data_IF_926274102235
#
_entry.id   IF_926274102235
#
_cell.length_a   1.000
_cell.length_b   1.000
_cell.length_c   1.000
_cell.angle_alpha   90.00
_cell.angle_beta   90.00
_cell.angle_gamma   90.00
#
_symmetry.space_group_name_H-M   'P 1'
#
loop_
_entity.id
_entity.type
_entity.pdbx_description
1 polymer ?
#
# COMPACT_ATOMS: atom_id res chain seq x y z
N UNK A 1 -33.81 -5.70 24.35
CA UNK A 1 -32.48 -6.22 23.69
C UNK A 1 -32.02 -5.17 22.97
N UNK A 2 -30.98 -5.03 23.30
CA UNK A 2 -30.23 -3.53 23.72
C UNK A 2 -29.22 -3.17 23.08
N UNK A 3 -29.63 -1.71 23.34
CA UNK A 3 -28.11 -0.44 22.33
C UNK A 3 -27.10 -1.31 22.47
N UNK A 4 -27.06 -1.79 23.79
CA UNK A 4 -25.61 -2.27 24.24
C UNK A 4 -24.81 -3.14 23.83
N UNK A 5 -26.05 -4.31 22.98
CA UNK A 5 -25.13 -5.86 22.80
C UNK A 5 -24.62 -5.14 21.00
N UNK A 6 -25.09 -3.93 20.32
CA UNK A 6 -24.72 -3.79 19.02
C UNK A 6 -23.31 -2.80 19.19
N UNK A 7 -22.86 -2.00 20.59
CA UNK A 7 -21.93 -1.28 20.94
C UNK A 7 -20.34 -2.75 20.97
N UNK A 8 -20.92 -3.39 22.25
CA UNK A 8 -19.87 -4.92 22.23
C UNK A 8 -19.33 -5.34 20.89
N UNK A 9 -20.13 -5.61 19.91
CA UNK A 9 -19.90 -6.51 18.37
C UNK A 9 -19.01 -5.55 18.20
N UNK A 10 -19.36 -3.67 17.96
CA UNK A 10 -18.84 -3.23 17.50
C UNK A 10 -16.82 -3.65 17.85
N UNK A 11 -17.25 -2.78 19.13
CA UNK A 11 -15.81 -2.57 19.04
C UNK A 11 -14.73 -3.99 19.46
N UNK A 12 -15.50 -5.20 19.56
CA UNK A 12 -14.79 -6.37 18.72
C UNK A 12 -14.25 -6.65 17.65
N UNK A 13 -15.42 -6.20 16.62
CA UNK A 13 -14.90 -5.79 14.92
C UNK A 13 -13.72 -5.02 14.81
N UNK A 14 -13.61 -4.01 16.11
CA UNK A 14 -12.42 -2.82 15.93
C UNK A 14 -11.40 -3.50 15.99
N UNK A 15 -11.72 -4.07 17.63
CA UNK A 15 -10.23 -4.88 18.03
C UNK A 15 -9.78 -6.07 17.21
N UNK A 16 -10.30 -6.58 16.50
CA UNK A 16 -9.67 -7.56 15.73
C UNK A 16 -8.98 -7.21 14.22
N UNK A 17 -9.60 -6.11 13.38
CA UNK A 17 -9.35 -5.13 12.47
C UNK A 17 -8.28 -4.75 12.91
N UNK A 18 -8.15 -3.73 13.94
CA UNK A 18 -6.59 -3.80 14.73
C UNK A 18 -5.33 -4.27 14.56
N UNK A 19 -5.97 -5.47 15.04
CA UNK A 19 -4.79 -6.52 15.36
C UNK A 19 -4.52 -7.29 13.78
N UNK A 20 -5.29 -7.30 13.48
CA UNK A 20 -4.64 -7.85 11.59
C UNK A 20 -4.11 -6.63 10.86
N UNK A 21 -4.23 -5.21 11.05
CA UNK A 21 -3.33 -4.47 10.73
C UNK A 21 -2.15 -4.25 11.71
N UNK A 22 -2.11 -4.57 12.63
CA UNK A 22 -0.60 -4.68 13.37
C UNK A 22 0.35 -5.83 12.75
N UNK A 23 0.11 -6.53 12.43
CA UNK A 23 0.45 -7.69 11.96
C UNK A 23 0.80 -7.89 10.29
N UNK A 24 0.05 -6.25 9.31
CA UNK A 24 0.84 -5.91 8.50
C UNK A 24 1.82 -5.46 8.59
N UNK A 25 2.92 -5.50 9.23
CA UNK A 25 4.08 -4.69 9.28
C UNK A 25 4.16 -3.50 8.87
N UNK A 26 3.24 -2.46 8.76
CA UNK A 26 3.06 -1.12 8.38
C UNK A 26 4.30 -0.44 9.09
N UNK A 27 4.95 0.54 8.30
CA UNK A 27 5.52 1.87 9.06
C UNK A 27 4.92 2.64 9.93
N UNK A 28 5.24 3.49 10.72
CA UNK A 28 4.81 4.31 11.59
C UNK A 28 3.95 5.21 10.44
N UNK A 29 5.29 5.68 9.71
CA UNK A 29 4.52 6.64 8.55
C UNK A 29 3.47 6.13 7.82
N UNK A 30 3.56 4.57 6.96
CA UNK A 30 2.47 4.18 6.12
C UNK A 30 0.96 4.24 7.03
N UNK A 31 1.35 4.35 8.13
CA UNK A 31 -0.20 4.16 9.38
C UNK A 31 -0.79 5.39 9.20
N UNK A 32 0.25 6.59 9.99
CA UNK A 32 -0.58 7.65 9.24
C UNK A 32 -0.48 8.31 8.43
N UNK A 33 -0.05 8.23 7.15
CA UNK A 33 -0.99 8.09 5.34
C UNK A 33 -1.98 7.78 5.07
N UNK A 34 -2.03 5.87 5.63
CA UNK A 34 -3.12 5.25 5.38
C UNK A 34 -4.42 6.24 6.31
N UNK A 35 -4.12 6.29 7.44
CA UNK A 35 -5.37 7.37 8.61
C UNK A 35 -5.71 8.66 7.97
N UNK A 36 -4.51 9.42 7.07
CA UNK A 36 -5.02 10.54 6.52
C UNK A 36 -5.51 10.41 5.45
N UNK A 37 -5.44 9.40 4.70
CA UNK A 37 -5.82 9.29 3.18
C UNK A 37 -7.47 8.72 3.76
N UNK A 38 -7.53 8.34 4.52
CA UNK A 38 -9.13 7.54 5.11
C UNK A 38 -10.16 8.99 5.48
N UNK A 39 -9.40 10.08 6.55
CA UNK A 39 -10.37 11.41 7.13
C UNK A 39 -10.60 11.73 6.39
N UNK A 40 -9.56 12.67 4.49
CA UNK A 40 -9.86 12.80 3.77
C UNK A 40 -11.03 12.36 2.80
N UNK A 41 -11.14 11.43 2.63
CA UNK A 41 -12.37 10.30 1.82
C UNK A 41 -12.96 10.56 2.64
N UNK A 42 -13.40 10.16 3.67
CA UNK A 42 -14.94 10.30 4.96
C UNK A 42 -15.12 11.75 4.60
N UNK A 43 -14.44 12.69 4.73
CA UNK A 43 -14.76 14.14 5.10
C UNK A 43 -15.09 14.72 3.26
N UNK A 44 -14.44 14.14 2.22
CA UNK A 44 -14.68 14.72 1.11
C UNK A 44 -15.09 13.33 0.06
N UNK A 45 -15.89 13.54 -0.64
CA UNK A 45 -16.35 12.48 -1.83
C UNK A 45 -15.83 13.05 -3.18
N UNK A 46 -14.43 13.03 -3.25
CA UNK A 46 -14.14 13.57 -4.60
C UNK A 46 -12.74 13.00 -4.55
N UNK A 47 -11.85 13.46 -5.96
CA UNK A 47 -10.07 13.63 -5.93
C UNK A 47 -9.37 14.02 -4.87
N UNK A 48 -8.83 13.12 -4.61
CA UNK A 48 -7.89 13.68 -3.01
C UNK A 48 -6.64 13.94 -3.55
N UNK A 49 -6.13 14.93 -3.27
CA UNK A 49 -5.00 15.59 -3.21
C UNK A 49 -3.44 15.30 -2.84
N UNK A 50 -2.53 14.57 -3.15
CA UNK A 50 -1.33 13.91 -2.40
C UNK A 50 -0.71 14.87 -1.52
N UNK A 51 -0.79 16.57 -1.85
CA UNK A 51 -0.03 17.74 -0.79
C UNK A 51 -0.86 17.12 0.38
N UNK A 52 -2.62 17.39 -0.11
CA UNK A 52 -3.50 17.42 1.25
C UNK A 52 -2.81 16.02 2.23
N UNK A 53 -2.79 14.90 1.85
CA UNK A 53 -2.68 13.21 2.57
C UNK A 53 -1.56 13.70 2.89
N UNK A 54 0.08 14.74 2.94
CA UNK A 54 0.86 14.35 3.19
C UNK A 54 0.78 15.49 4.41
N UNK A 55 0.47 16.85 4.06
CA UNK A 55 0.13 17.45 4.88
C UNK A 55 -1.04 16.95 6.25
N UNK A 56 -1.38 16.57 6.22
CA UNK A 56 -2.84 15.38 7.16
C UNK A 56 -2.11 14.74 7.74
N UNK A 57 -1.04 13.34 7.02
CA UNK A 57 -0.18 13.09 7.58
C UNK A 57 0.95 13.22 8.71
N UNK A 58 1.82 14.47 8.16
CA UNK A 58 2.53 14.72 9.27
C UNK A 58 1.81 15.31 10.34
N UNK A 59 0.43 16.03 10.48
CA UNK A 59 -0.36 16.15 11.41
C UNK A 59 -0.59 15.35 12.63
N UNK A 60 -0.97 14.12 11.69
CA UNK A 60 -0.91 12.95 12.38
C UNK A 60 -0.09 11.96 13.02
N UNK A 61 1.24 12.26 12.41
CA UNK A 61 2.32 11.81 13.25
C UNK A 61 3.14 12.52 14.30
N UNK A 62 2.62 13.98 14.70
CA UNK A 62 2.70 14.73 15.45
C UNK A 62 2.26 14.43 16.27
N UNK A 63 0.13 14.23 16.67
CA UNK A 63 -0.50 13.91 17.51
C UNK A 63 -0.23 12.70 18.19
N UNK A 64 0.13 11.32 17.28
CA UNK A 64 -0.20 10.30 18.01
C UNK A 64 1.41 9.62 17.87
N UNK A 65 1.54 8.90 18.93
CA UNK A 65 2.94 8.50 19.60
C UNK A 65 2.92 7.21 19.66
N UNK A 66 1.80 6.55 19.34
CA UNK A 66 1.92 5.31 19.75
C UNK A 66 1.19 4.28 18.46
N UNK A 67 1.75 3.14 17.93
CA UNK A 67 1.38 2.24 16.70
C UNK A 67 -0.31 1.86 17.31
N UNK A 68 -0.34 1.00 17.75
CA UNK A 68 -1.47 0.77 18.42
C UNK A 68 -2.60 1.18 18.37
N UNK A 69 -2.49 2.65 18.72
CA UNK A 69 -4.13 3.82 18.80
C UNK A 69 -3.98 4.15 16.82
N UNK A 70 -2.91 4.29 16.16
CA UNK A 70 -2.82 4.33 14.45
C UNK A 70 -3.61 2.99 13.86
N UNK A 71 -2.96 2.24 14.57
CA UNK A 71 -4.00 0.85 13.80
C UNK A 71 -5.87 0.67 14.24
N UNK A 72 -5.83 1.59 15.72
CA UNK A 72 -7.41 1.25 16.27
C UNK A 72 -7.82 1.87 15.47
N UNK A 73 -7.28 3.70 15.35
CA UNK A 73 -7.96 4.19 14.59
C UNK A 73 -8.21 4.30 13.25
N UNK A 74 -7.49 3.56 12.64
CA UNK A 74 -7.93 3.06 10.92
C UNK A 74 -8.97 2.10 11.12
N UNK A 75 -8.57 1.36 12.10
CA UNK A 75 -10.05 0.15 11.92
C UNK A 75 -11.32 0.21 12.03
N UNK A 76 -11.19 1.63 12.80
CA UNK A 76 -12.67 2.21 13.75
C UNK A 76 -12.91 3.06 12.45
N UNK A 77 -12.92 3.65 11.32
CA UNK A 77 -12.88 4.19 10.32
C UNK A 77 -13.40 3.60 9.37
N UNK A 78 -12.84 2.30 8.93
CA UNK A 78 -13.06 1.39 8.10
C UNK A 78 -13.89 0.70 8.27
N UNK A 79 -14.76 0.24 9.64
CA UNK A 79 -15.63 -0.50 10.05
C UNK A 79 -16.46 0.44 9.95
N UNK A 80 -16.80 1.58 10.56
CA UNK A 80 -17.93 2.86 10.52
C UNK A 80 -17.95 3.28 9.49
N UNK A 81 -17.15 3.41 8.71
CA UNK A 81 -17.39 3.85 7.25
C UNK A 81 -18.53 3.36 5.99
N UNK A 82 -18.09 1.95 6.59
CA UNK A 82 -18.89 0.76 5.45
C UNK A 82 -20.41 0.38 6.58
N UNK A 83 -20.71 1.06 7.32
CA UNK A 83 -22.32 1.15 8.13
C UNK A 83 -22.90 2.27 7.63
N UNK A 84 -22.25 3.84 7.07
CA UNK A 84 -23.08 4.81 6.49
C UNK A 84 -23.01 4.02 5.09
N UNK A 85 -22.06 3.75 4.20
CA UNK A 85 -22.39 3.39 2.79
C UNK A 85 -23.51 2.46 2.99
N UNK A 86 -24.16 1.19 3.90
CA UNK A 86 -25.03 0.68 3.74
C UNK A 86 -26.23 1.58 4.86
N UNK A 87 -26.01 2.06 5.11
CA UNK A 87 -27.46 3.05 5.46
C UNK A 87 -28.07 4.00 4.48
N UNK A 88 -27.06 4.20 3.81
CA UNK A 88 -27.53 4.96 1.98
C UNK A 88 -28.67 3.98 1.42
N UNK A 89 -28.16 2.84 1.19
CA UNK A 89 -28.42 2.04 0.48
C UNK A 89 -29.32 1.21 1.17
N UNK A 90 -29.77 1.56 2.61
CA UNK A 90 -31.28 1.08 3.36
C UNK A 90 -32.25 1.94 3.05
N UNK A 91 -31.73 3.44 3.21
CA UNK A 91 -32.96 4.52 3.18
C UNK A 91 -33.47 4.51 1.41
N UNK A 92 -33.30 4.06 1.08
CA UNK A 92 -33.30 4.11 -0.65
C UNK A 92 -33.95 2.71 -1.28
N UNK A 93 -34.32 1.77 0.09
CA UNK A 93 -35.29 0.65 -0.15
C UNK A 93 -36.64 0.58 0.26
N UNK A 94 -37.23 1.42 1.25
CA UNK A 94 -38.59 1.75 1.28
C UNK A 94 -39.79 2.48 0.93
N UNK A 95 -38.86 2.80 -0.55
CA UNK A 95 -40.50 3.49 -1.32
C UNK A 95 -40.37 2.71 -2.79
N UNK A 96 -41.38 2.13 -2.10
CA UNK A 96 -42.56 1.52 -2.83
C UNK A 96 -42.39 0.40 -3.99
N UNK A 97 -42.69 -0.97 -3.92
CA UNK A 97 -42.30 -2.13 -4.53
C UNK A 97 -43.01 -2.31 -6.11
N UNK A 98 -43.61 -1.24 -6.36
CA UNK A 98 -44.20 -1.14 -7.51
C UNK A 98 -43.31 -1.22 -8.89
N UNK A 99 -42.35 0.32 -8.60
CA UNK A 99 -41.98 0.43 -9.96
C UNK A 99 -40.57 -0.28 -10.19
N UNK A 100 -40.49 -1.13 -9.38
CA UNK A 100 -38.92 -1.73 -9.65
C UNK A 100 -39.03 -3.35 -10.22
N UNK A 101 -40.45 -3.62 -10.69
CA UNK A 101 -40.62 -4.31 -11.18
C UNK A 101 -40.86 -4.42 -13.04
N UNK A 102 -40.87 -2.77 -13.53
CA UNK A 102 -40.95 -2.04 -14.75
C UNK A 102 -39.89 -2.22 -14.97
N UNK A 103 -38.32 -1.63 -14.24
CA UNK A 103 -37.46 -1.39 -14.20
C UNK A 103 -36.42 -2.45 -14.41
N UNK A 104 -36.87 -3.65 -13.76
CA UNK A 104 -36.50 -5.19 -14.14
C UNK A 104 -36.54 -5.64 -15.27
N UNK A 105 -38.22 -5.39 -15.83
CA UNK A 105 -38.57 -6.18 -16.84
C UNK A 105 -38.22 -5.04 -17.89
N UNK A 106 -37.79 -3.80 -17.72
CA UNK A 106 -37.15 -2.81 -18.91
C UNK A 106 -35.49 -2.72 -18.92
N UNK A 107 -34.90 -3.72 -17.85
CA UNK A 107 -33.94 -4.28 -18.23
C UNK A 107 -33.30 -5.44 -18.39
N UNK A 108 -34.16 -6.29 -18.33
CA UNK A 108 -33.98 -8.13 -19.19
C UNK A 108 -34.51 -7.74 -20.66
N UNK A 109 -35.82 -6.82 -20.65
CA UNK A 109 -35.83 -6.42 -22.59
C UNK A 109 -34.39 -6.01 -23.22
N UNK A 110 -33.58 -4.96 -22.74
CA UNK A 110 -32.41 -4.38 -22.79
C UNK A 110 -31.44 -5.52 -23.01
N UNK A 111 -30.96 -6.19 -22.33
CA UNK A 111 -30.48 -7.53 -21.94
C UNK A 111 -30.83 -8.77 -23.28
N UNK A 112 -32.03 -8.96 -23.63
CA UNK A 112 -32.06 -9.66 -24.56
C UNK A 112 -32.01 -8.66 -25.78
N UNK A 113 -32.19 -7.45 -26.36
CA UNK A 113 -31.72 -7.01 -27.49
C UNK A 113 -30.08 -7.11 -27.83
N UNK A 114 -29.76 -6.56 -26.24
CA UNK A 114 -27.93 -6.96 -26.74
C UNK A 114 -27.85 -8.61 -26.71
N UNK A 115 -28.41 -9.30 -26.62
CA UNK A 115 -27.77 -10.56 -27.06
C UNK A 115 -28.01 -11.01 -28.31
N UNK A 116 -28.97 -10.47 -29.20
CA UNK A 116 -29.52 -10.39 -30.25
C UNK A 116 -28.26 -10.00 -31.49
N UNK A 117 -28.02 -9.02 -30.45
CA UNK A 117 -27.21 -7.76 -31.65
C UNK A 117 -25.60 -8.90 -31.53
N UNK A 118 -25.25 -9.29 -30.65
CA UNK A 118 -24.16 -9.77 -30.14
C UNK A 118 -24.49 -11.26 -31.17
N UNK A 119 -25.62 -11.94 -31.18
CA UNK A 119 -25.82 -12.99 -32.52
C UNK A 119 -25.48 -12.90 -33.92
N UNK A 120 -25.68 -11.72 -34.16
CA UNK A 120 -26.23 -10.80 -35.69
C UNK A 120 -24.61 -10.38 -35.78
N UNK A 121 -23.70 -9.89 -34.88
CA UNK A 121 -21.90 -9.78 -34.82
C UNK A 121 -21.06 -11.24 -35.53
N UNK A 122 -22.04 -12.00 -34.52
CA UNK A 122 -20.98 -13.51 -34.89
C UNK A 122 -21.27 -14.25 -35.87
N UNK A 123 -22.96 -14.41 -36.71
CA UNK A 123 -23.02 -14.61 -37.70
C UNK A 123 -22.52 -13.90 -38.92
N UNK A 124 -22.42 -12.58 -38.50
CA UNK A 124 -21.54 -11.70 -39.95
C UNK A 124 -19.92 -12.23 -39.61
N UNK A 125 -19.33 -12.76 -38.85
CA UNK A 125 -17.94 -12.71 -38.80
C UNK A 125 -17.76 -14.39 -39.14
N UNK A 126 -18.78 -14.97 -39.31
CA UNK A 126 -18.66 -16.71 -39.31
C UNK A 126 -18.82 -16.67 -41.58
N UNK A 127 -19.52 -15.84 -42.38
CA UNK A 127 -19.53 -15.83 -42.98
C UNK A 127 -18.64 -15.26 -44.22
N UNK A 128 -17.38 -14.53 -43.27
CA UNK A 128 -16.38 -14.37 -43.80
C UNK A 128 -15.33 -15.73 -43.90
N UNK A 129 -15.19 -16.62 -44.87
CA UNK A 129 -14.35 -17.52 -45.31
C UNK A 129 -14.10 -17.08 -46.71
N UNK A 130 -12.51 -17.52 -46.64
CA UNK A 130 -11.68 -17.29 -47.09
C UNK A 130 -11.91 -16.92 -48.59
N UNK A 131 -10.71 -15.64 -49.30
CA UNK A 131 -10.39 -15.41 -50.95
C UNK A 131 -8.96 -16.65 -50.15
N UNK A 132 -8.51 -17.80 -50.74
CA UNK A 132 -7.16 -18.53 -51.19
C UNK A 132 -6.35 -17.25 -51.99
N UNK A 133 -5.94 -15.95 -51.50
CA UNK A 133 -4.52 -14.94 -52.24
C UNK A 133 -3.42 -15.65 -52.00
N UNK A 134 -2.78 -16.62 -53.30
CA UNK A 134 -1.61 -16.70 -52.94
C UNK A 134 -1.10 -14.81 -53.21
N UNK A 135 0.14 -14.82 -52.30
CA UNK A 135 0.72 -13.91 -52.16
C UNK A 135 2.32 -13.95 -52.08
N UNK A 136 2.52 -13.85 -53.71
CA UNK A 136 3.94 -13.56 -54.05
C UNK A 136 4.36 -11.89 -53.79
N UNK A 137 5.49 -12.15 -52.89
CA UNK A 137 6.05 -10.63 -52.77
C UNK A 137 5.45 -9.64 -52.25
N UNK A 138 5.91 -8.86 -51.07
CA UNK A 138 7.26 -8.15 -50.75
C UNK A 138 7.77 -7.86 -49.06
N UNK A 139 9.03 -8.15 -48.72
CA UNK A 139 9.09 -8.08 -47.18
C UNK A 139 9.53 -6.69 -47.03
N UNK A 140 9.89 -5.63 -47.51
CA UNK A 140 10.15 -4.43 -47.15
C UNK A 140 9.67 -3.28 -46.05
N UNK A 141 8.20 -3.36 -46.38
CA UNK A 141 8.16 -2.18 -45.13
C UNK A 141 8.01 -2.74 -43.46
N UNK A 142 8.20 -4.27 -42.87
CA UNK A 142 8.04 -4.25 -41.31
C UNK A 142 9.92 -4.47 -41.20
N UNK A 143 11.21 -3.66 -42.23
CA UNK A 143 12.24 -3.60 -41.59
C UNK A 143 12.41 -2.33 -41.47
N UNK A 144 11.56 -1.13 -42.05
CA UNK A 144 11.51 0.33 -41.64
C UNK A 144 10.93 0.86 -40.49
N UNK A 145 10.40 0.08 -39.81
CA UNK A 145 9.42 0.24 -38.53
C UNK A 145 10.61 -0.48 -37.32
N UNK A 146 11.38 -1.12 -37.64
CA UNK A 146 12.11 -2.13 -36.62
C UNK A 146 13.75 -1.10 -36.93
N UNK A 147 13.84 -0.59 -37.69
CA UNK A 147 15.44 0.49 -37.64
C UNK A 147 14.88 1.61 -37.69
N UNK A 148 13.23 2.36 -37.66
CA UNK A 148 13.21 3.10 -36.48
C UNK A 148 13.60 3.39 -34.98
N UNK A 149 12.76 2.18 -34.66
CA UNK A 149 12.55 1.68 -32.69
C UNK A 149 13.95 1.51 -32.54
N UNK A 150 15.03 0.73 -33.33
CA UNK A 150 16.22 0.66 -33.33
C UNK A 150 16.72 1.93 -32.70
N UNK A 151 16.81 3.32 -33.68
CA UNK A 151 17.46 4.27 -33.55
C UNK A 151 16.52 5.08 -32.61
N UNK A 152 15.36 4.85 -32.04
CA UNK A 152 14.92 5.40 -30.57
C UNK A 152 15.66 4.91 -29.42
N UNK A 153 15.87 3.92 -29.63
CA UNK A 153 16.72 3.18 -28.09
C UNK A 153 18.02 3.66 -27.72
N UNK A 154 18.43 3.52 -29.51
CA UNK A 154 19.86 4.18 -29.05
C UNK A 154 20.45 5.66 -28.64
N UNK A 155 19.33 6.23 -29.33
CA UNK A 155 19.05 8.01 -28.52
C UNK A 155 18.64 8.13 -27.36
N UNK A 156 18.08 7.34 -26.22
CA UNK A 156 17.91 7.00 -25.16
C UNK A 156 18.89 6.68 -24.72
N UNK A 157 19.65 5.76 -24.66
CA UNK A 157 21.12 4.89 -24.20
C UNK A 157 22.00 6.67 -24.17
N UNK A 158 22.39 7.08 -25.04
CA UNK A 158 23.11 8.61 -25.27
C UNK A 158 22.79 9.58 -24.28
N UNK A 159 21.40 9.67 -24.29
CA UNK A 159 21.01 10.70 -23.03
C UNK A 159 20.81 10.07 -21.35
N UNK A 160 20.77 8.54 -21.29
CA UNK A 160 21.48 7.84 -20.09
C UNK A 160 22.48 8.02 -19.57
N UNK A 161 23.10 8.08 -20.73
CA UNK A 161 25.17 7.82 -20.29
C UNK A 161 25.42 9.18 -19.91
N UNK A 162 25.20 10.67 -20.54
CA UNK A 162 25.60 11.88 -20.48
C UNK A 162 24.83 12.42 -19.30
N UNK A 163 23.82 11.83 -18.30
CA UNK A 163 22.89 12.47 -16.92
C UNK A 163 23.84 11.63 -16.45
N UNK A 164 24.53 10.23 -16.46
CA UNK A 164 24.71 9.71 -15.01
C UNK A 164 26.61 10.17 -15.34
N UNK A 165 27.04 10.76 -16.20
CA UNK A 165 28.78 11.49 -16.47
C UNK A 165 28.41 13.08 -15.45
N UNK A 166 26.94 13.12 -16.12
CA UNK A 166 26.95 14.62 -15.06
C UNK A 166 26.74 14.39 -14.08
N UNK A 167 26.49 13.51 -13.12
CA UNK A 167 26.10 12.92 -11.75
C UNK A 167 27.35 13.19 -11.33
N UNK A 168 28.39 12.05 -11.89
CA UNK A 168 29.51 11.99 -11.55
C UNK A 168 30.33 13.16 -10.62
N UNK A 169 30.48 14.12 -11.62
CA UNK A 169 31.55 15.58 -11.33
C UNK A 169 31.11 16.48 -10.09
N UNK A 170 29.75 15.78 -9.75
CA UNK A 170 29.64 16.69 -8.62
C UNK A 170 29.59 15.87 -7.49
N UNK A 171 30.96 15.76 -6.83
CA UNK A 171 31.59 15.19 -5.53
C UNK A 171 31.13 16.21 -4.77
N UNK A 172 30.29 16.21 -4.00
CA UNK A 172 30.55 16.94 -2.48
C UNK A 172 31.24 16.05 -1.31
N UNK A 173 31.78 17.16 -0.54
CA UNK A 173 32.76 16.81 0.65
C UNK A 173 32.41 15.42 1.24
N UNK A 174 32.96 14.48 1.82
CA UNK A 174 32.90 13.61 2.53
C UNK A 174 32.68 14.24 3.63
N UNK A 175 31.31 14.22 4.59
CA UNK A 175 31.04 14.36 5.51
C UNK A 175 30.85 13.21 6.48
N UNK A 176 31.76 13.14 7.57
CA UNK A 176 31.76 11.36 8.10
C UNK A 176 30.27 11.54 8.69
N UNK A 177 29.61 10.68 8.49
CA UNK A 177 27.99 10.41 9.37
C UNK A 177 28.67 9.48 9.99
N UNK A 178 29.12 9.11 10.93
CA UNK A 178 29.07 8.16 11.76
C UNK A 178 27.87 8.27 12.62
N UNK A 179 26.94 7.55 12.03
CA UNK A 179 25.03 7.45 12.83
C UNK A 179 24.37 7.10 12.44
N UNK A 180 24.36 6.26 11.43
CA UNK A 180 23.17 5.37 10.87
C UNK A 180 24.04 4.54 10.26
N UNK A 181 24.34 3.21 10.83
CA UNK A 181 24.81 1.58 10.62
C UNK A 181 23.48 1.81 10.58
N UNK A 182 22.93 1.29 9.33
CA UNK A 182 21.84 -0.17 8.90
C UNK A 182 21.97 -0.80 10.22
N UNK A 183 20.40 -0.93 10.71
CA UNK A 183 20.45 -2.10 11.69
C UNK A 183 20.63 -3.26 10.89
N UNK A 184 21.93 -4.05 11.05
CA UNK A 184 21.98 -5.44 10.80
C UNK A 184 21.02 -5.65 11.82
N UNK A 185 20.38 -6.96 11.14
CA UNK A 185 19.15 -7.75 11.80
C UNK A 185 20.34 -8.71 13.15
N UNK A 186 20.56 -7.65 14.23
CA UNK A 186 21.10 -9.02 14.85
C UNK A 186 20.41 -9.93 15.48
N UNK A 187 20.87 -11.31 15.48
CA UNK A 187 20.54 -12.71 15.61
C UNK A 187 21.19 -13.00 16.74
N UNK A 188 20.03 -13.94 17.46
CA UNK A 188 20.84 -14.40 19.03
C UNK A 188 21.66 -15.77 18.23
N UNK A 189 22.70 -16.17 18.96
CA UNK A 189 24.18 -16.79 18.49
C UNK A 189 23.11 -18.32 18.84
N UNK A 190 22.29 -18.34 19.63
CA UNK A 190 21.76 -19.51 20.46
C UNK A 190 20.66 -20.14 20.01
N UNK A 191 19.45 -19.27 19.73
CA UNK A 191 18.33 -19.91 18.91
C UNK A 191 17.26 -19.19 18.03
N UNK A 192 18.75 -18.57 17.18
CA UNK A 192 18.12 -17.58 15.89
C UNK A 192 17.01 -16.33 16.15
N UNK A 193 17.00 -15.84 17.09
CA UNK A 193 16.04 -15.23 17.72
C UNK A 193 16.10 -13.32 17.12
N UNK A 194 16.05 -12.71 16.06
CA UNK A 194 16.11 -11.44 15.48
C UNK A 194 14.99 -10.49 16.21
N UNK A 195 15.62 -9.07 16.00
CA UNK A 195 14.90 -7.75 16.05
C UNK A 195 14.80 -7.87 17.51
N UNK A 196 13.05 -7.77 17.67
CA UNK A 196 12.54 -6.74 19.44
C UNK A 196 13.44 -8.06 20.50
N UNK A 197 13.37 -9.31 20.18
CA UNK A 197 13.73 -9.68 21.00
C UNK A 197 14.71 -9.86 21.96
N UNK A 198 16.08 -9.31 21.29
CA UNK A 198 17.11 -9.17 21.82
C UNK A 198 17.16 -7.24 22.55
N UNK A 199 17.80 -7.31 23.60
CA UNK A 199 17.43 -6.63 24.31
C UNK A 199 19.14 -5.84 24.73
N UNK A 200 19.57 -4.81 24.49
CA UNK A 200 20.54 -4.03 24.66
C UNK A 200 20.70 -3.74 26.60
N UNK A 201 21.82 -4.20 27.29
CA UNK A 201 21.83 -3.41 29.01
C UNK A 201 22.83 -3.75 29.56
N UNK A 202 23.34 -2.46 29.93
CA UNK A 202 24.65 -2.11 30.63
C UNK A 202 25.19 -2.87 31.52
N UNK A 203 26.36 -4.06 31.07
CA UNK A 203 27.52 -4.83 31.84
C UNK A 203 27.96 -4.00 32.68
N UNK A 204 27.26 -3.79 34.10
CA UNK A 204 28.09 -3.73 35.06
C UNK A 204 29.57 -3.75 35.40
N UNK A 205 29.58 -5.07 35.15
CA UNK A 205 31.14 -5.95 35.66
C UNK A 205 32.41 -5.14 34.60
N UNK A 206 31.96 -4.49 33.59
CA UNK A 206 32.74 -3.45 32.51
C UNK A 206 32.65 -2.52 32.89
N UNK A 207 33.11 -1.43 33.19
CA UNK A 207 33.38 -0.27 32.97
C UNK A 207 34.55 0.08 31.78
N UNK A 208 34.35 1.02 30.60
CA UNK A 208 34.73 1.33 29.72
C UNK A 208 35.59 2.54 29.98
N UNK A 209 34.86 4.06 30.46
CA UNK A 209 35.36 5.09 30.95
C UNK A 209 34.24 5.46 31.46
N UNK A 210 34.84 7.07 32.54
CA UNK A 210 34.34 7.86 33.43
C UNK A 210 33.86 9.30 32.40
N UNK A 211 32.83 9.42 32.57
CA UNK A 211 32.31 10.98 32.81
C UNK A 211 31.97 12.00 33.41
N UNK A 212 33.14 12.31 34.15
CA UNK A 212 33.35 12.67 35.76
C UNK A 212 33.26 11.59 36.83
N UNK A 213 31.82 11.64 37.52
CA UNK A 213 31.57 10.93 38.45
C UNK A 213 30.77 9.46 38.24
N UNK A 214 30.57 9.59 37.01
CA UNK A 214 29.58 8.12 36.62
C UNK A 214 30.12 7.66 35.35
N UNK A 215 30.38 6.04 35.77
CA UNK A 215 30.98 5.37 34.92
C UNK A 215 30.04 4.75 34.02
N UNK A 216 30.90 4.70 32.95
CA UNK A 216 30.16 4.13 31.55
C UNK A 216 30.42 2.51 31.43
N UNK A 217 29.19 1.96 31.31
CA UNK A 217 29.45 0.49 31.06
C UNK A 217 29.58 -0.18 29.73
N UNK A 218 29.98 -0.72 29.65
CA UNK A 218 30.18 -1.68 28.09
C UNK A 218 28.57 -2.32 27.91
N UNK A 219 27.83 -2.33 26.59
CA UNK A 219 26.84 -2.70 26.19
C UNK A 219 26.70 -4.46 26.18
N UNK A 220 26.05 -5.05 26.99
CA UNK A 220 25.92 -6.64 25.87
C UNK A 220 24.17 -6.79 25.77
N UNK A 221 23.96 -7.59 24.49
CA UNK A 221 22.80 -8.08 24.33
C UNK A 221 22.20 -8.87 25.04
N UNK A 222 21.01 -9.03 25.44
CA UNK A 222 20.31 -10.59 26.02
C UNK A 222 18.67 -11.17 25.09
N UNK A 223 19.25 -12.38 24.42
CA UNK A 223 17.99 -12.81 24.17
C UNK A 223 16.93 -12.77 24.92
N UNK A 224 15.67 -12.63 24.89
CA UNK A 224 14.69 -13.12 25.84
C UNK A 224 13.33 -13.97 25.67
N UNK A 225 14.23 -14.81 24.49
CA UNK A 225 13.54 -15.98 23.91
C UNK A 225 14.08 -16.94 24.42
N UNK A 226 15.55 -17.04 24.98
CA UNK A 226 16.80 -18.10 25.10
C UNK A 226 17.79 -17.99 26.43
N UNK A 227 17.36 -16.53 27.35
CA UNK A 227 18.19 -15.87 27.99
C UNK A 227 19.66 -15.86 27.72
N UNK A 228 20.54 -15.78 26.50
CA UNK A 228 21.58 -15.85 26.17
C UNK A 228 22.14 -14.27 26.39
N UNK A 229 23.29 -13.75 26.80
CA UNK A 229 24.33 -13.04 27.03
C UNK A 229 25.00 -13.05 25.73
N UNK A 230 25.23 -11.78 25.10
CA UNK A 230 26.45 -11.81 23.92
C UNK A 230 26.97 -10.52 23.80
#
# INVERSE_FOLDING_TARGET
MSVIENQEDLEEKIKVRAYYLSEENLSFNDLCWRLAEKLIQVQRKGRIDIDEIKKKAEEIYKQYTKYDELCWRIAELAIVGKVDEKKDLFSQKETKPQEVKEVFEAKNKFLEDQASQFKEQEEKLSESKLPEIRVETKPQEVKEDFEAKNKFLEEQASQFKEQEEKLSESKTPEIKLEGLLSKERLSCPKCGAVGHIIKSVDDKSKVLSYIGSRPIYQKKKICRNCGQEF
#
